data_IF_268605238440
#
_entry.id   IF_268605238440
#
_cell.length_a   1.000
_cell.length_b   1.000
_cell.length_c   1.000
_cell.angle_alpha   90.00
_cell.angle_beta   90.00
_cell.angle_gamma   90.00
#
_symmetry.space_group_name_H-M   'P 1'
#
loop_
_entity.id
_entity.type
_entity.pdbx_description
1 polymer ?
#
# COMPACT_ATOMS: atom_id res chain seq x y z
N UNK A 1 19.62 19.48 -5.12
CA UNK A 1 18.60 18.88 -3.89
C UNK A 1 18.07 17.83 -5.10
N UNK A 2 19.14 16.95 -5.00
CA UNK A 2 18.68 15.90 -6.05
C UNK A 2 17.98 14.28 -6.08
N UNK A 3 17.73 14.30 -4.97
CA UNK A 3 17.11 12.56 -4.92
C UNK A 3 15.74 13.38 -4.04
N UNK A 4 14.52 12.87 -4.58
CA UNK A 4 13.45 12.70 -4.22
C UNK A 4 12.86 11.33 -4.90
N UNK A 5 11.36 11.28 -4.38
CA UNK A 5 10.60 10.17 -5.34
C UNK A 5 9.39 11.13 -5.47
N UNK A 6 8.75 11.09 -7.09
CA UNK A 6 7.46 12.51 -6.81
C UNK A 6 6.30 10.67 -7.61
N UNK A 7 5.37 11.31 -7.63
CA UNK A 7 4.32 10.54 -7.99
C UNK A 7 3.38 11.20 -8.78
N UNK A 8 2.76 10.73 -10.09
CA UNK A 8 1.94 12.05 -10.99
C UNK A 8 0.28 10.50 -11.51
N UNK A 9 -0.32 11.05 -11.54
CA UNK A 9 -1.77 9.90 -12.03
C UNK A 9 -1.44 10.01 -13.61
N UNK A 10 -1.48 8.74 -14.30
CA UNK A 10 -1.97 9.23 -15.75
C UNK A 10 -3.24 8.82 -16.31
N UNK A 11 -3.42 9.84 -17.25
CA UNK A 11 -4.47 10.04 -18.25
C UNK A 11 -4.48 8.36 -19.22
N UNK A 12 -3.43 8.32 -19.11
CA UNK A 12 -3.85 6.82 -20.30
C UNK A 12 -2.54 6.05 -19.43
N UNK A 13 -2.54 4.35 -19.79
CA UNK A 13 -1.81 3.65 -19.09
C UNK A 13 -0.63 3.34 -19.73
N UNK A 14 0.69 3.94 -19.08
CA UNK A 14 1.80 3.73 -19.14
C UNK A 14 2.54 4.98 -20.41
N UNK A 15 1.74 6.29 -19.92
CA UNK A 15 1.93 7.49 -20.74
C UNK A 15 2.46 8.09 -19.74
N UNK A 16 4.10 8.20 -19.52
CA UNK A 16 4.67 9.12 -18.51
C UNK A 16 4.24 10.44 -18.38
N UNK A 17 3.96 11.25 -17.11
CA UNK A 17 3.59 12.42 -16.50
C UNK A 17 4.75 12.84 -16.04
N UNK A 18 4.88 14.04 -15.82
CA UNK A 18 5.59 14.84 -14.69
C UNK A 18 4.78 14.76 -13.17
N UNK A 19 6.26 14.68 -12.07
CA UNK A 19 5.61 14.45 -11.05
C UNK A 19 5.06 15.75 -10.10
N UNK A 20 3.85 15.04 -9.83
CA UNK A 20 3.17 16.52 -9.29
C UNK A 20 2.83 16.19 -7.48
N UNK A 21 3.35 15.32 -6.98
CA UNK A 21 3.31 14.62 -5.79
C UNK A 21 4.58 14.66 -5.38
N UNK A 22 5.49 15.17 -4.35
CA UNK A 22 6.41 14.09 -3.95
C UNK A 22 6.59 13.92 -2.60
N UNK A 23 7.26 12.41 -2.03
CA UNK A 23 7.00 12.11 -0.72
C UNK A 23 8.37 11.97 -0.03
N UNK A 24 8.11 11.73 1.18
CA UNK A 24 9.21 11.96 1.90
C UNK A 24 9.88 10.09 2.01
N UNK A 25 11.04 9.31 1.59
CA UNK A 25 10.56 7.88 1.58
C UNK A 25 12.28 8.03 2.51
N UNK A 26 11.91 6.84 3.21
CA UNK A 26 13.06 5.85 4.32
C UNK A 26 13.58 5.28 2.75
N UNK A 27 13.70 4.67 2.37
CA UNK A 27 14.35 3.60 1.35
C UNK A 27 13.20 3.16 0.20
N UNK A 28 13.75 3.45 -1.00
CA UNK A 28 13.74 2.82 -2.16
C UNK A 28 14.33 2.00 -2.81
N UNK A 29 13.77 0.93 -3.33
CA UNK A 29 14.19 -0.11 -4.48
C UNK A 29 14.23 -0.99 -5.50
N UNK A 30 13.14 0.25 -6.34
CA UNK A 30 12.99 0.11 -7.59
C UNK A 30 14.02 -0.40 -8.67
N UNK A 31 14.06 -1.04 -9.00
CA UNK A 31 14.97 -1.47 -10.51
C UNK A 31 14.62 -2.24 -11.62
N UNK A 32 15.07 -1.91 -12.39
CA UNK A 32 14.85 -2.05 -13.90
C UNK A 32 15.05 -3.49 -14.17
N UNK A 33 14.27 -4.54 -14.53
CA UNK A 33 14.40 -6.31 -14.35
C UNK A 33 14.30 -6.33 -16.01
N UNK A 34 15.92 -6.40 -17.18
CA UNK A 34 15.42 -6.63 -18.21
C UNK A 34 15.19 -8.46 -18.62
N UNK A 35 15.33 -9.09 -17.74
CA UNK A 35 14.85 -10.76 -17.65
C UNK A 35 15.39 -10.94 -19.15
N UNK A 36 16.82 -11.14 -18.69
CA UNK A 36 17.74 -12.21 -19.89
C UNK A 36 17.81 -13.90 -19.51
N UNK A 37 16.73 -14.48 -21.04
CA UNK A 37 17.12 -15.76 -20.63
C UNK A 37 18.43 -15.97 -21.80
N UNK A 38 19.21 -16.98 -21.10
CA UNK A 38 20.18 -17.34 -21.39
C UNK A 38 19.93 -18.94 -22.39
N UNK A 39 20.30 -19.11 -23.46
CA UNK A 39 19.53 -19.77 -24.51
C UNK A 39 21.02 -20.44 -24.48
N UNK A 40 21.02 -22.21 -24.26
CA UNK A 40 21.83 -22.97 -24.68
C UNK A 40 21.33 -23.62 -26.12
N UNK A 41 22.20 -23.86 -27.48
CA UNK A 41 21.79 -25.02 -28.37
C UNK A 41 22.77 -26.27 -28.37
N UNK A 42 22.43 -27.14 -29.39
CA UNK A 42 23.11 -28.13 -29.37
C UNK A 42 24.66 -27.76 -30.25
N UNK A 43 24.19 -26.89 -30.48
CA UNK A 43 25.84 -26.10 -31.28
C UNK A 43 26.78 -25.55 -30.36
N UNK A 44 26.61 -25.20 -29.18
CA UNK A 44 26.95 -24.70 -27.71
C UNK A 44 28.36 -25.43 -27.43
N UNK A 45 29.39 -24.61 -27.36
CA UNK A 45 30.23 -25.16 -26.61
C UNK A 45 30.33 -25.23 -25.18
N UNK A 46 31.69 -25.26 -24.41
CA UNK A 46 31.26 -24.35 -23.42
C UNK A 46 30.56 -23.63 -22.87
N UNK A 47 31.29 -22.62 -23.44
CA UNK A 47 30.53 -20.99 -22.91
C UNK A 47 29.00 -20.44 -23.34
N UNK A 48 28.53 -19.49 -22.70
CA UNK A 48 26.88 -19.15 -23.31
C UNK A 48 27.31 -18.37 -24.37
N UNK A 49 26.70 -18.21 -25.94
CA UNK A 49 26.11 -17.74 -26.45
C UNK A 49 25.76 -16.37 -26.70
N UNK A 50 24.63 -16.84 -26.59
CA UNK A 50 23.41 -16.18 -26.63
C UNK A 50 22.93 -15.96 -25.31
N UNK A 51 21.83 -14.13 -25.05
CA UNK A 51 21.23 -14.04 -23.75
C UNK A 51 20.23 -12.95 -24.97
N UNK A 52 19.19 -13.01 -24.85
CA UNK A 52 17.37 -12.58 -25.02
C UNK A 52 16.92 -12.03 -23.67
N UNK A 53 16.79 -10.57 -23.98
CA UNK A 53 15.56 -10.17 -22.86
C UNK A 53 14.26 -10.15 -23.16
N UNK A 54 13.64 -10.69 -22.08
CA UNK A 54 12.19 -11.26 -22.34
C UNK A 54 11.24 -10.63 -21.10
N UNK A 55 9.88 -10.42 -20.72
CA UNK A 55 9.27 -9.72 -19.97
C UNK A 55 9.44 -8.58 -18.94
N UNK A 56 10.21 -7.44 -19.90
CA UNK A 56 10.94 -6.76 -18.96
C UNK A 56 10.15 -5.93 -18.31
N UNK A 57 10.14 -5.45 -17.43
CA UNK A 57 9.63 -4.57 -16.47
C UNK A 57 10.53 -4.23 -14.83
N UNK A 58 9.78 -3.25 -14.21
CA UNK A 58 10.46 -2.40 -13.50
C UNK A 58 9.74 -2.77 -12.17
N UNK A 59 10.67 -3.58 -10.78
CA UNK A 59 9.90 -3.93 -9.48
C UNK A 59 11.24 -3.79 -8.83
N UNK A 60 9.82 -3.05 -7.69
CA UNK A 60 10.68 -2.60 -6.17
C UNK A 60 9.59 -2.23 -5.25
N UNK A 61 10.26 -1.94 -4.19
CA UNK A 61 9.45 -1.58 -3.03
C UNK A 61 9.94 0.23 -2.77
N UNK A 62 9.01 0.85 -1.94
CA UNK A 62 9.00 2.06 -1.34
C UNK A 62 8.51 2.00 0.45
N UNK A 63 9.41 2.22 0.69
CA UNK A 63 9.00 2.67 2.28
C UNK A 63 8.96 3.80 2.72
N UNK A 64 7.88 4.12 3.27
CA UNK A 64 8.19 5.28 4.01
C UNK A 64 7.10 5.68 5.38
N UNK A 65 7.14 6.50 5.79
CA UNK A 65 5.94 6.74 6.72
C UNK A 65 4.84 8.26 6.60
N UNK A 66 4.03 7.36 6.42
CA UNK A 66 3.25 8.09 5.70
C UNK A 66 2.54 9.27 6.89
N UNK A 67 2.27 11.02 5.66
CA UNK A 67 1.63 11.67 6.21
C UNK A 67 -0.18 12.13 5.62
N UNK A 68 -1.04 12.64 5.68
CA UNK A 68 -2.43 12.59 5.62
C UNK A 68 -2.84 13.25 4.42
N UNK A 69 -1.70 14.38 3.12
CA UNK A 69 -2.32 15.21 2.54
C UNK A 69 -1.19 14.12 1.08
N UNK A 70 -0.13 14.13 1.29
CA UNK A 70 0.86 13.83 0.36
C UNK A 70 1.47 12.30 0.50
N UNK A 71 1.44 11.73 -1.14
CA UNK A 71 1.45 10.11 -1.05
C UNK A 71 0.71 9.26 -0.54
N UNK A 72 0.12 9.04 0.52
CA UNK A 72 -0.59 8.12 1.14
C UNK A 72 -1.56 7.75 0.11
N UNK A 73 -2.58 8.83 -0.24
CA UNK A 73 -3.88 8.49 -1.19
C UNK A 73 -3.61 8.12 -2.51
N UNK A 74 -2.25 8.57 -2.92
CA UNK A 74 -1.84 8.15 -4.36
C UNK A 74 -1.43 6.36 -4.20
N UNK A 75 -0.76 6.27 -3.38
CA UNK A 75 -0.44 4.81 -3.23
C UNK A 75 -1.54 3.70 -2.78
N UNK A 76 -2.70 4.58 -2.04
CA UNK A 76 -3.76 3.44 -1.83
C UNK A 76 -4.40 3.51 -3.09
N UNK A 77 -4.46 4.54 -3.97
CA UNK A 77 -5.21 4.94 -4.71
C UNK A 77 -4.67 3.93 -5.86
N UNK A 78 -3.65 3.33 -6.25
CA UNK A 78 -2.78 2.88 -7.04
C UNK A 78 -3.10 1.16 -6.99
N UNK A 79 -3.17 0.90 -5.00
CA UNK A 79 -3.90 -0.41 -4.91
C UNK A 79 -5.17 -0.63 -4.70
N UNK A 80 -5.56 -0.12 -4.84
CA UNK A 80 -7.19 0.12 -4.62
C UNK A 80 -7.79 0.04 -6.16
N UNK A 81 -7.53 1.14 -6.39
CA UNK A 81 -8.24 1.64 -8.24
C UNK A 81 -9.65 2.59 -8.06
N UNK A 82 -10.40 1.83 -6.98
CA UNK A 82 -11.54 2.87 -7.25
C UNK A 82 -11.34 3.38 -5.79
N UNK A 83 -11.61 4.85 -5.96
CA UNK A 83 -11.88 6.14 -5.32
C UNK A 83 -13.01 7.05 -5.14
N UNK A 84 -13.75 7.36 -4.11
CA UNK A 84 -15.36 8.11 -3.65
C UNK A 84 -14.79 8.86 -3.11
N UNK A 85 -14.63 10.18 -4.06
CA UNK A 85 -14.43 11.66 -3.07
C UNK A 85 -15.40 12.49 -2.85
N UNK A 86 -16.06 12.80 -1.36
CA UNK A 86 -17.23 13.50 -1.25
C UNK A 86 -16.69 14.93 -0.32
N UNK A 87 -17.09 15.89 -0.77
CA UNK A 87 -16.54 17.13 0.29
C UNK A 87 -17.70 17.64 1.18
N UNK A 88 -16.72 17.29 1.81
CA UNK A 88 -17.33 17.06 3.64
C UNK A 88 -17.84 18.78 3.72
N UNK A 89 -16.54 19.63 3.28
CA UNK A 89 -16.61 21.02 3.57
C UNK A 89 -16.02 21.72 2.71
N UNK A 90 -16.48 22.71 1.87
CA UNK A 90 -16.61 23.31 1.04
C UNK A 90 -14.67 23.92 0.79
N UNK A 91 -14.41 23.48 -0.22
CA UNK A 91 -13.27 24.11 -0.30
C UNK A 91 -11.83 23.60 0.87
N UNK A 92 -12.43 23.20 1.93
CA UNK A 92 -11.15 22.33 3.11
C UNK A 92 -11.03 21.47 3.12
N UNK A 93 -12.16 20.33 2.92
CA UNK A 93 -12.29 18.93 3.67
C UNK A 93 -12.89 18.33 3.11
N UNK A 94 -11.99 17.13 2.37
CA UNK A 94 -12.29 16.53 1.41
C UNK A 94 -12.42 14.65 2.17
N UNK A 95 -13.42 13.72 1.97
CA UNK A 95 -13.57 12.50 2.33
C UNK A 95 -13.18 11.32 0.99
N UNK A 96 -12.21 10.81 0.95
CA UNK A 96 -12.13 9.52 0.48
C UNK A 96 -12.35 8.42 0.95
N UNK A 97 -12.97 7.62 0.24
CA UNK A 97 -12.84 6.41 0.86
C UNK A 97 -12.78 5.42 -0.59
N UNK A 98 -11.90 4.53 -0.86
CA UNK A 98 -10.77 3.29 -1.28
C UNK A 98 -11.26 1.90 -1.35
N UNK A 99 -11.98 1.80 -2.03
CA UNK A 99 -12.44 0.07 -2.25
C UNK A 99 -11.71 -0.18 -3.89
N UNK A 100 -11.94 -1.68 -3.54
CA UNK A 100 -10.89 -2.65 -4.59
C UNK A 100 -11.44 -2.14 -5.61
N UNK A 101 -10.89 -2.25 -6.97
CA UNK A 101 -12.20 -2.24 -8.03
C UNK A 101 -12.10 -3.43 -8.57
N UNK A 102 -13.86 -3.61 -9.06
CA UNK A 102 -14.40 -4.60 -9.88
C UNK A 102 -14.09 -4.77 -11.25
N UNK A 103 -13.12 -3.50 -11.89
CA UNK A 103 -12.77 -3.38 -13.68
C UNK A 103 -11.71 -2.86 -13.57
N UNK A 104 -11.35 -3.46 -14.72
CA UNK A 104 -9.73 -3.31 -15.52
C UNK A 104 -9.79 -1.28 -15.50
N UNK A 105 -10.89 -1.32 -15.93
CA UNK A 105 -11.40 0.55 -16.16
C UNK A 105 -11.43 1.30 -14.83
N UNK A 106 -11.11 0.76 -13.89
CA UNK A 106 -11.20 1.11 -12.41
C UNK A 106 -9.59 1.46 -11.84
N UNK A 107 -8.86 0.75 -12.51
CA UNK A 107 -7.53 0.84 -12.49
C UNK A 107 -6.70 2.08 -12.35
N UNK A 108 -6.34 3.16 -11.56
CA UNK A 108 -5.20 3.86 -11.65
C UNK A 108 -3.92 3.92 -11.82
N UNK A 109 -3.46 4.06 -13.09
CA UNK A 109 -1.98 3.70 -13.13
C UNK A 109 -0.84 5.18 -12.68
N UNK A 110 0.32 4.89 -12.48
CA UNK A 110 0.65 6.40 -11.85
C UNK A 110 2.02 6.10 -12.74
N UNK A 111 2.76 7.47 -12.78
CA UNK A 111 4.10 7.55 -12.99
C UNK A 111 4.78 7.81 -11.79
N UNK A 112 5.97 7.43 -11.48
CA UNK A 112 6.85 7.29 -10.61
C UNK A 112 7.93 7.96 -11.14
N UNK A 113 8.64 9.03 -10.50
CA UNK A 113 10.01 9.62 -11.21
C UNK A 113 11.02 9.91 -9.72
N UNK A 114 12.29 9.30 -9.98
CA UNK A 114 13.24 8.76 -8.93
C UNK A 114 14.55 10.14 -9.36
N UNK A 115 14.82 11.25 -8.00
CA UNK A 115 15.58 11.62 -8.86
C UNK A 115 16.79 11.00 -8.19
N UNK A 116 17.60 11.37 -9.33
CA UNK A 116 19.39 10.47 -9.03
C UNK A 116 20.39 11.27 -8.40
N UNK A 117 20.09 11.77 -7.46
CA UNK A 117 21.12 13.53 -7.62
C UNK A 117 21.25 14.15 -8.27
N UNK A 118 22.19 15.02 -8.48
CA UNK A 118 22.21 15.91 -9.18
C UNK A 118 22.79 15.67 -10.80
N UNK A 119 22.03 14.57 -10.85
CA UNK A 119 22.37 13.51 -12.33
C UNK A 119 21.55 13.47 -13.15
N UNK A 120 20.45 12.89 -12.86
CA UNK A 120 19.22 12.60 -13.78
C UNK A 120 17.80 12.29 -12.89
N UNK A 121 16.85 12.54 -13.21
CA UNK A 121 15.37 11.77 -12.88
C UNK A 121 15.50 10.22 -13.90
N UNK A 122 14.80 9.29 -13.25
CA UNK A 122 14.56 8.33 -13.55
C UNK A 122 12.76 8.36 -14.01
N UNK A 123 12.25 7.53 -14.46
CA UNK A 123 10.73 8.15 -14.57
C UNK A 123 10.07 6.83 -15.64
N UNK A 124 9.34 5.93 -14.32
CA UNK A 124 8.86 4.71 -14.46
C UNK A 124 7.15 4.66 -14.62
N UNK A 125 7.00 4.97 -16.04
CA UNK A 125 5.27 4.93 -16.69
C UNK A 125 4.60 3.66 -15.89
N UNK A 126 3.39 3.59 -15.91
CA UNK A 126 2.45 3.02 -15.42
C UNK A 126 2.39 2.07 -14.38
N UNK A 127 3.23 2.24 -13.31
CA UNK A 127 3.27 1.87 -12.35
C UNK A 127 1.76 1.67 -11.26
N UNK A 128 1.89 0.41 -10.50
CA UNK A 128 1.03 -0.25 -9.51
C UNK A 128 1.32 -0.63 -8.88
N UNK A 129 0.70 -0.60 -7.28
CA UNK A 129 1.48 -1.00 -6.41
C UNK A 129 0.22 -2.37 -6.13
N UNK A 130 1.51 -4.01 -6.18
CA UNK A 130 0.77 -4.92 -5.82
C UNK A 130 0.44 -5.41 -4.65
N UNK A 131 1.50 -4.65 -3.70
CA UNK A 131 1.47 -5.15 -2.19
C UNK A 131 1.92 -4.10 -1.17
N UNK A 132 0.77 -4.09 -0.13
CA UNK A 132 0.96 -2.77 0.65
C UNK A 132 0.96 -3.07 2.13
N UNK A 133 2.07 -3.21 3.14
CA UNK A 133 2.00 -3.19 4.41
C UNK A 133 1.92 -2.33 5.34
N UNK A 134 0.82 -2.16 6.17
CA UNK A 134 1.35 -1.04 7.10
C UNK A 134 1.78 -1.86 8.52
N UNK A 135 2.63 -1.23 8.71
CA UNK A 135 3.19 -1.63 10.68
C UNK A 135 3.26 -0.55 11.40
N UNK A 136 2.39 -1.02 12.67
CA UNK A 136 2.85 0.40 13.52
C UNK A 136 2.76 -0.66 15.06
N UNK A 137 3.99 0.41 15.37
CA UNK A 137 3.95 -0.01 16.85
C UNK A 137 4.31 0.72 18.00
N UNK A 138 3.78 0.21 19.08
CA UNK A 138 3.43 1.24 20.63
C UNK A 138 4.45 2.25 20.66
N UNK A 139 4.46 3.17 20.52
CA UNK A 139 5.03 4.77 20.59
C UNK A 139 6.30 4.90 19.86
N UNK A 140 5.94 4.07 18.55
CA UNK A 140 6.31 4.36 17.30
C UNK A 140 5.90 5.01 15.86
N UNK A 141 6.47 5.74 14.87
CA UNK A 141 5.52 5.94 13.68
C UNK A 141 4.91 4.54 12.96
N UNK A 142 4.11 5.08 12.30
CA UNK A 142 2.94 3.95 11.44
C UNK A 142 3.99 3.83 9.55
N UNK A 143 4.59 2.53 9.49
CA UNK A 143 5.48 2.60 8.70
C UNK A 143 4.57 1.82 7.47
N UNK A 144 4.56 2.33 6.34
CA UNK A 144 4.27 1.88 5.09
C UNK A 144 5.29 1.24 4.51
N UNK A 145 4.94 0.50 3.94
CA UNK A 145 6.03 -0.63 2.55
C UNK A 145 5.09 -1.10 1.36
N UNK A 146 5.56 -0.22 0.42
CA UNK A 146 4.75 -1.12 -0.98
C UNK A 146 5.44 -1.24 -1.91
N UNK A 147 5.13 -2.36 -2.35
CA UNK A 147 5.51 -3.27 -3.31
C UNK A 147 5.07 -2.65 -4.77
N UNK A 148 5.99 -2.06 -5.76
CA UNK A 148 5.53 -1.65 -7.05
C UNK A 148 6.15 -2.07 -8.19
N UNK A 149 5.32 -2.07 -8.86
CA UNK A 149 5.74 -2.58 -10.68
C UNK A 149 5.68 -1.67 -11.93
N UNK A 150 6.35 -1.65 -12.87
CA UNK A 150 6.01 -0.48 -13.95
C UNK A 150 6.58 -0.92 -15.27
N UNK A 151 6.43 -0.17 -16.07
CA UNK A 151 7.30 -0.47 -17.25
C UNK A 151 8.67 0.29 -17.27
N UNK A 152 9.56 0.02 -18.17
CA UNK A 152 10.25 0.45 -18.24
C UNK A 152 10.76 1.97 -18.12
N UNK A 153 12.21 2.09 -17.33
CA UNK A 153 12.19 3.56 -17.18
C UNK A 153 13.03 4.28 -18.22
N UNK A 154 12.46 5.68 -18.08
CA UNK A 154 12.87 6.83 -19.43
C UNK A 154 13.90 7.83 -17.98
N UNK A 155 14.89 8.00 -19.45
CA UNK A 155 15.61 9.33 -18.55
C UNK A 155 15.69 10.73 -18.75
N UNK A 156 14.94 11.43 -17.58
CA UNK A 156 14.36 12.91 -17.69
C UNK A 156 15.42 14.10 -16.97
N UNK A 157 15.33 15.24 -17.05
CA UNK A 157 15.59 16.20 -16.65
C UNK A 157 14.73 16.04 -14.72
N UNK A 158 15.64 16.32 -14.13
CA UNK A 158 15.23 16.65 -12.36
C UNK A 158 13.83 17.59 -12.06
N UNK A 159 13.31 16.96 -11.83
CA UNK A 159 12.09 17.79 -11.29
C UNK A 159 12.32 18.97 -10.04
N UNK A 160 11.75 19.30 -9.78
CA UNK A 160 11.63 20.55 -8.61
C UNK A 160 10.93 19.69 -7.34
N UNK A 161 11.26 19.47 -6.34
CA UNK A 161 10.56 18.67 -5.44
C UNK A 161 9.38 19.70 -4.25
N UNK A 162 8.60 19.26 -4.04
CA UNK A 162 7.57 20.07 -3.00
C UNK A 162 7.66 18.99 -1.88
N UNK A 163 7.27 18.76 -0.66
CA UNK A 163 6.89 18.31 -0.15
C UNK A 163 5.96 19.01 0.95
N UNK A 164 5.25 17.87 1.92
CA UNK A 164 4.30 18.26 3.05
C UNK A 164 4.94 19.27 3.60
N UNK A 165 4.00 19.99 4.53
CA UNK A 165 4.33 20.25 5.63
C UNK A 165 4.09 19.77 6.99
N UNK A 166 2.90 18.65 7.12
CA UNK A 166 2.36 17.90 7.83
C UNK A 166 3.12 17.50 8.70
N UNK A 167 2.49 16.63 9.83
CA UNK A 167 3.57 15.72 11.04
C UNK A 167 2.93 14.58 10.31
N UNK A 168 3.95 13.39 10.88
CA UNK A 168 4.05 12.33 10.60
C UNK A 168 2.73 11.52 11.29
N UNK A 169 2.24 10.45 10.58
CA UNK A 169 1.24 9.68 11.61
C UNK A 169 2.28 8.69 12.44
N UNK A 170 1.72 8.69 14.08
CA UNK A 170 2.36 7.90 15.29
C UNK A 170 1.56 7.12 15.69
N UNK A 171 1.46 6.22 16.38
CA UNK A 171 0.65 5.02 17.17
C UNK A 171 0.32 6.36 18.34
N UNK A 172 0.92 7.65 18.60
CA UNK A 172 -0.01 8.54 19.81
C UNK A 172 -1.52 8.87 19.00
N UNK A 173 -1.41 9.18 17.42
CA UNK A 173 -2.30 9.66 16.91
C UNK A 173 -3.63 8.50 16.86
N UNK A 174 -3.80 7.07 17.38
CA UNK A 174 -4.70 6.44 17.16
C UNK A 174 -5.87 7.08 18.19
N UNK A 175 -6.59 7.30 17.64
CA UNK A 175 -8.51 7.58 18.22
C UNK A 175 -9.44 6.21 18.67
N UNK A 176 -9.19 5.02 17.98
CA UNK A 176 -10.42 4.11 17.94
C UNK A 176 -9.54 2.97 17.21
N UNK A 177 -9.77 1.65 18.19
CA UNK A 177 -9.16 0.69 17.83
C UNK A 177 -10.80 -0.28 18.35
N UNK A 178 -11.11 -1.00 17.56
CA UNK A 178 -12.08 -1.74 17.75
C UNK A 178 -12.47 -3.03 17.01
N UNK A 179 -12.42 -3.58 17.81
CA UNK A 179 -12.47 -5.28 17.86
C UNK A 179 -13.97 -6.11 17.81
N UNK A 180 -15.09 -6.12 16.80
CA UNK A 180 -16.16 -6.50 17.12
C UNK A 180 -17.45 -5.85 18.01
N UNK A 181 -16.90 -4.41 17.73
CA UNK A 181 -17.19 -3.07 18.47
C UNK A 181 -16.68 -3.22 19.63
N UNK A 182 -15.72 -3.97 20.06
CA UNK A 182 -15.33 -3.55 21.67
C UNK A 182 -13.74 -3.05 21.56
N UNK A 183 -13.62 -2.12 22.48
CA UNK A 183 -11.92 -1.72 22.29
C UNK A 183 -11.42 -2.32 22.74
N UNK A 184 -10.39 -2.54 21.79
CA UNK A 184 -9.03 -3.33 22.11
C UNK A 184 -7.52 -2.31 22.25
N UNK A 185 -6.60 -1.96 22.45
CA UNK A 185 -5.62 -1.71 22.86
C UNK A 185 -4.42 -2.16 22.35
N UNK A 186 -4.14 -2.72 20.51
CA UNK A 186 -3.01 -3.19 20.23
C UNK A 186 -1.75 -2.76 20.74
N UNK A 187 -0.44 -3.85 21.06
CA UNK A 187 0.70 -3.32 21.01
C UNK A 187 1.35 -3.74 20.14
N UNK A 188 1.37 -4.78 19.05
CA UNK A 188 1.74 -4.48 17.37
C UNK A 188 0.98 -4.56 16.31
N UNK A 189 0.57 -4.07 15.78
CA UNK A 189 -0.47 -4.34 14.49
C UNK A 189 0.12 -4.59 13.11
N UNK A 190 0.21 -5.36 12.10
CA UNK A 190 0.64 -5.41 11.00
C UNK A 190 -0.20 -5.71 9.83
N UNK A 191 -1.16 -4.74 9.29
CA UNK A 191 -1.78 -5.16 7.85
C UNK A 191 -1.06 -5.37 6.32
N UNK A 192 -1.40 -6.37 5.65
CA UNK A 192 -0.62 -6.51 4.53
C UNK A 192 -2.05 -6.88 3.97
N UNK A 193 -1.68 -6.31 2.87
CA UNK A 193 -2.80 -5.79 1.58
C UNK A 193 -2.49 -6.29 -0.01
N UNK A 194 -2.71 -7.25 -0.37
CA UNK A 194 -2.17 -8.09 -1.59
C UNK A 194 -3.54 -7.00 -2.82
N UNK A 195 -3.63 -6.59 -3.42
CA UNK A 195 -4.35 -5.95 -4.25
C UNK A 195 -4.39 -6.98 -5.79
N UNK A 196 -3.88 -8.18 -6.11
CA UNK A 196 -4.47 -8.79 -6.95
C UNK A 196 -3.90 -8.15 -8.26
N UNK A 197 -3.18 -7.36 -8.42
CA UNK A 197 -2.82 -6.39 -9.92
C UNK A 197 -1.55 -6.97 -10.30
N UNK A 198 -1.55 -7.78 -11.86
CA UNK A 198 -0.84 -8.52 -12.44
C UNK A 198 0.12 -8.04 -13.72
N UNK A 199 0.81 -7.86 -14.16
CA UNK A 199 1.25 -7.03 -15.26
C UNK A 199 0.67 -8.43 -16.33
N UNK A 200 0.51 -7.82 -17.55
CA UNK A 200 -0.10 -8.60 -18.40
C UNK A 200 1.39 -7.99 -19.82
N UNK A 201 1.46 -9.42 -19.84
CA UNK A 201 2.37 -9.37 -21.60
C UNK A 201 1.78 -9.86 -22.95
N UNK A 202 2.16 -9.34 -23.71
CA UNK A 202 1.69 -9.84 -25.12
C UNK A 202 2.38 -10.81 -25.68
N UNK A 203 1.87 -11.19 -27.36
CA UNK A 203 3.64 -12.06 -27.97
C UNK A 203 3.80 -10.95 -28.58
N UNK A 204 3.43 -9.24 -28.94
CA UNK A 204 4.05 -8.50 -29.98
C UNK A 204 4.78 -7.74 -29.22
N UNK A 205 4.96 -7.82 -27.76
CA UNK A 205 5.95 -6.74 -26.86
C UNK A 205 6.50 -7.82 -25.89
N UNK A 206 7.70 -7.33 -25.53
CA UNK A 206 8.71 -7.89 -24.39
C UNK A 206 8.30 -7.16 -23.40
N UNK A 207 7.64 -6.07 -23.52
CA UNK A 207 7.27 -5.18 -22.56
C UNK A 207 5.76 -5.33 -21.69
N UNK A 208 5.72 -4.24 -20.86
CA UNK A 208 3.87 -4.28 -20.03
C UNK A 208 3.28 -3.64 -21.05
N UNK A 209 2.01 -4.38 -21.37
CA UNK A 209 1.19 -4.23 -22.66
C UNK A 209 -0.04 -3.98 -21.37
N UNK A 210 -0.22 -4.44 -20.94
CA UNK A 210 -1.07 -3.85 -19.77
C UNK A 210 -1.75 -4.63 -18.02
N UNK A 211 -3.00 -4.54 -17.88
CA UNK A 211 -2.91 -4.90 -16.38
C UNK A 211 -4.10 -5.85 -16.68
N UNK A 212 -3.84 -7.38 -15.50
CA UNK A 212 -5.14 -7.87 -15.18
C UNK A 212 -5.31 -8.01 -13.63
N UNK A 213 -6.29 -8.72 -13.55
CA UNK A 213 -7.13 -8.41 -11.68
C UNK A 213 -6.80 -10.19 -11.28
N UNK A 214 -6.74 -10.45 -10.41
CA UNK A 214 -6.60 -11.43 -9.59
C UNK A 214 -7.59 -11.32 -8.17
N UNK A 215 -7.82 -11.93 -7.43
CA UNK A 215 -8.34 -12.14 -6.43
C UNK A 215 -7.40 -11.49 -4.95
N UNK A 216 -7.95 -10.37 -4.02
CA UNK A 216 -7.38 -9.47 -3.48
C UNK A 216 -7.11 -10.24 -2.09
N UNK A 217 -6.34 -10.66 -1.66
CA UNK A 217 -5.86 -11.16 -0.25
C UNK A 217 -5.73 -10.27 1.40
N UNK A 218 -6.14 -10.22 1.92
CA UNK A 218 -5.71 -9.27 2.66
C UNK A 218 -5.70 -10.15 4.22
N UNK A 219 -4.45 -9.74 4.65
CA UNK A 219 -4.08 -10.93 6.44
C UNK A 219 -3.44 -9.48 6.89
N UNK A 220 -4.09 -9.50 8.33
CA UNK A 220 -3.79 -8.74 9.67
C UNK A 220 -3.28 -9.86 10.97
N UNK A 221 -2.11 -9.01 10.95
CA UNK A 221 -1.72 -9.77 12.31
C UNK A 221 -1.78 -8.76 13.78
N UNK A 222 -2.27 -9.01 14.69
CA UNK A 222 -2.17 -8.25 15.67
C UNK A 222 -1.93 -8.81 17.22
N UNK A 223 -0.97 -8.05 17.68
CA UNK A 223 -0.53 -8.25 19.52
C UNK A 223 -1.40 -7.73 20.31
N UNK A 224 -2.23 -8.16 20.97
CA UNK A 224 -3.20 -7.86 22.05
C UNK A 224 -3.08 -8.77 23.66
N UNK A 225 -3.53 -8.08 24.41
CA UNK A 225 -3.39 -8.67 25.88
C UNK A 225 -5.26 -9.48 26.23
N UNK A 226 -5.00 -10.23 26.87
CA UNK A 226 -6.42 -11.05 27.02
C UNK A 226 -6.67 -10.13 28.29
N UNK A 227 -8.37 -9.85 28.27
CA UNK A 227 -9.19 -9.06 28.96
C UNK A 227 -10.09 -9.92 29.64
N UNK A 228 -10.78 -10.63 29.00
CA UNK A 228 -11.70 -11.61 29.59
C UNK A 228 -11.98 -13.02 29.10
N UNK A 229 -12.33 -13.86 29.45
CA UNK A 229 -12.30 -15.66 29.12
C UNK A 229 -13.27 -15.31 28.33
N UNK A 230 -14.10 -14.71 27.58
CA UNK A 230 -15.28 -14.45 26.40
C UNK A 230 -14.10 -14.10 25.75
N UNK A 231 -13.44 -13.48 25.30
CA UNK A 231 -12.48 -13.38 24.16
C UNK A 231 -11.35 -14.71 24.15
N UNK A 232 -11.25 -15.86 24.92
CA UNK A 232 -10.37 -16.91 24.15
C UNK A 232 -11.77 -18.16 23.83
N UNK A 233 -12.99 -17.99 24.50
CA UNK A 233 -13.96 -18.73 24.23
C UNK A 233 -14.41 -18.30 22.77
N UNK A 234 -14.32 -17.08 22.63
CA UNK A 234 -14.70 -16.83 21.09
C UNK A 234 -13.26 -17.50 20.12
N UNK A 235 -12.46 -16.87 20.43
CA UNK A 235 -11.38 -17.08 19.53
C UNK A 235 -11.62 -18.81 19.57
N UNK A 236 -11.70 -19.54 20.71
CA UNK A 236 -12.03 -21.40 20.34
C UNK A 236 -13.08 -21.46 19.45
N UNK A 237 -14.40 -20.67 19.30
CA UNK A 237 -15.25 -21.11 18.74
C UNK A 237 -15.50 -20.36 17.56
N UNK A 238 -14.32 -20.07 16.99
CA UNK A 238 -14.17 -19.59 15.13
C UNK A 238 -15.04 -18.34 15.04
N UNK A 239 -15.17 -17.57 15.90
CA UNK A 239 -16.29 -16.63 15.26
C UNK A 239 -15.95 -15.52 14.36
N UNK A 240 -16.38 -15.44 13.48
CA UNK A 240 -16.05 -14.14 12.43
C UNK A 240 -16.26 -13.05 13.18
N UNK A 241 -15.03 -12.14 13.29
CA UNK A 241 -15.09 -10.76 13.90
C UNK A 241 -15.21 -9.67 12.88
N UNK A 242 -15.55 -8.27 13.40
CA UNK A 242 -14.67 -6.95 12.30
C UNK A 242 -13.93 -6.50 13.42
N UNK A 243 -13.20 -5.40 12.36
CA UNK A 243 -12.21 -4.88 12.78
C UNK A 243 -12.20 -3.07 12.39
N UNK A 244 -11.88 -2.34 13.42
CA UNK A 244 -11.61 -1.18 12.69
C UNK A 244 -10.43 -0.01 13.51
N UNK A 245 -9.41 0.50 12.39
CA UNK A 245 -8.19 1.11 13.08
C UNK A 245 -8.72 2.69 12.82
N UNK A 246 -8.69 3.98 13.51
CA UNK A 246 -8.41 4.99 13.02
C UNK A 246 -7.28 5.86 13.69
N UNK A 247 -6.96 6.21 12.69
CA UNK A 247 -5.56 7.97 12.97
C UNK A 247 -6.32 9.25 13.16
N UNK A 248 -6.14 9.48 14.22
CA UNK A 248 -6.48 11.56 13.64
C UNK A 248 -5.71 12.24 14.37
N UNK A 249 -5.14 13.05 13.27
CA UNK A 249 -4.12 14.28 13.23
C UNK A 249 -4.33 15.72 13.54
N UNK A 250 -3.75 16.69 13.27
CA UNK A 250 -4.59 18.02 13.32
C UNK A 250 -5.66 18.16 13.27
N UNK A 251 -6.00 19.64 13.72
CA UNK A 251 -7.76 19.89 13.17
C UNK A 251 -7.70 20.52 11.66
N UNK A 252 -8.61 19.97 10.64
CA UNK A 252 -8.63 20.26 9.35
C UNK A 252 -10.34 20.88 9.27
N UNK A 253 -10.42 22.14 9.41
CA UNK A 253 -11.80 22.74 9.22
C UNK A 253 -12.66 22.45 10.41
N UNK A 254 -13.66 21.82 10.51
CA UNK A 254 -14.86 21.45 11.81
C UNK A 254 -14.68 20.36 11.75
N UNK A 255 -13.07 19.05 11.47
CA UNK A 255 -12.97 17.99 11.99
C UNK A 255 -11.18 17.99 12.06
N UNK A 256 -11.05 16.91 11.98
CA UNK A 256 -9.43 16.23 11.48
C UNK A 256 -9.36 15.39 10.52
N UNK A 257 -7.68 15.90 10.45
CA UNK A 257 -7.35 14.70 9.59
C UNK A 257 -7.38 13.13 9.94
N UNK A 258 -8.04 12.36 8.98
CA UNK A 258 -8.30 10.97 10.10
C UNK A 258 -7.96 9.81 8.93
N UNK A 259 -7.23 8.87 8.86
CA UNK A 259 -7.31 7.83 8.25
C UNK A 259 -8.05 6.26 8.76
N UNK A 260 -9.04 5.80 8.05
CA UNK A 260 -9.79 4.32 8.99
C UNK A 260 -9.73 3.33 8.07
N UNK A 261 -9.11 2.31 8.79
CA UNK A 261 -9.32 1.26 7.69
C UNK A 261 -10.29 0.64 8.76
N UNK A 262 -10.91 -0.39 7.46
CA UNK A 262 -12.68 -1.42 8.07
C UNK A 262 -12.41 -2.22 7.04
N UNK A 263 -12.37 -3.39 8.51
CA UNK A 263 -12.31 -4.89 7.92
C UNK A 263 -13.79 -5.67 8.19
N UNK A 264 -14.47 -5.84 7.23
CA UNK A 264 -16.05 -5.85 8.33
C UNK A 264 -15.75 -7.33 8.82
N UNK A 265 -15.07 -8.59 7.39
CA UNK A 265 -15.26 -9.69 8.56
C UNK A 265 -13.70 -10.45 8.25
N UNK A 266 -13.71 -10.99 9.65
CA UNK A 266 -12.02 -11.63 9.69
C UNK A 266 -12.30 -12.79 10.34
N UNK A 267 -11.47 -13.64 10.05
CA UNK A 267 -11.77 -15.12 10.63
C UNK A 267 -10.13 -15.35 11.35
N UNK A 268 -10.40 -15.56 12.31
CA UNK A 268 -8.98 -16.36 13.61
C UNK A 268 -8.49 -17.25 12.51
N UNK A 269 -6.85 -17.09 11.91
CA UNK A 269 -6.41 -18.65 11.08
C UNK A 269 -5.82 -19.31 12.16
N UNK A 270 -4.30 -18.54 13.34
CA UNK A 270 -4.07 -19.17 14.12
C UNK A 270 -4.10 -17.63 15.17
N UNK A 271 -3.73 -18.27 16.70
CA UNK A 271 -3.61 -17.99 17.88
C UNK A 271 -3.21 -18.57 18.77
N UNK A 272 -1.68 -18.03 19.09
CA UNK A 272 -0.81 -18.88 20.11
C UNK A 272 -0.39 -18.40 21.07
N UNK A 273 -1.07 -19.10 22.67
CA UNK A 273 -0.91 -18.68 23.80
C UNK A 273 0.47 -19.51 24.82
N UNK A 274 1.29 -18.58 24.23
CA UNK A 274 1.96 -19.19 25.07
C UNK A 274 1.94 -18.43 26.48
N UNK A 275 2.53 -18.98 27.46
CA UNK A 275 2.55 -18.79 29.00
C UNK A 275 4.02 -19.16 29.00
N UNK A 276 4.61 -17.41 29.19
CA UNK A 276 6.22 -16.91 29.47
C UNK A 276 6.23 -16.75 30.96
N UNK A 277 6.52 -17.58 31.47
CA UNK A 277 7.20 -16.98 32.98
C UNK A 277 6.10 -16.43 33.81
N UNK A 278 6.62 -15.37 34.57
CA UNK A 278 5.78 -14.17 35.27
C UNK A 278 5.44 -13.08 34.25
N UNK A 279 5.59 -13.10 32.92
CA UNK A 279 5.57 -11.98 31.74
C UNK A 279 4.45 -11.71 31.58
N UNK A 280 3.67 -10.71 31.19
CA UNK A 280 2.35 -10.53 30.56
C UNK A 280 1.89 -10.84 29.66
N UNK A 281 0.81 -12.01 29.69
CA UNK A 281 -0.34 -12.45 28.75
C UNK A 281 -0.45 -11.84 27.59
N UNK A 282 0.19 -12.42 26.40
CA UNK A 282 -0.05 -11.53 25.30
C UNK A 282 -0.43 -12.67 24.18
N UNK A 283 -0.95 -12.34 23.42
CA UNK A 283 -1.14 -13.38 21.92
C UNK A 283 -1.37 -12.82 20.70
N UNK A 284 -0.37 -13.20 20.04
CA UNK A 284 -0.27 -13.22 18.30
C UNK A 284 -1.47 -13.64 18.27
N UNK A 285 -2.35 -12.98 17.21
CA UNK A 285 -3.57 -13.04 15.98
C UNK A 285 -2.96 -13.03 14.79
N UNK A 286 -2.83 -13.90 13.70
CA UNK A 286 -2.83 -14.22 12.53
C UNK A 286 -4.48 -14.08 11.89
N UNK A 287 -4.78 -13.44 11.17
CA UNK A 287 -6.26 -13.22 10.78
C UNK A 287 -6.74 -12.94 9.36
N UNK A 288 -7.02 -13.55 8.49
CA UNK A 288 -7.43 -12.92 7.12
C UNK A 288 -8.58 -12.52 6.91
N UNK A 289 -9.17 -11.62 6.22
CA UNK A 289 -10.40 -10.84 5.84
C UNK A 289 -11.20 -11.96 4.74
N UNK A 290 -12.23 -11.95 4.86
CA UNK A 290 -13.26 -12.84 4.63
C UNK A 290 -14.53 -11.59 3.76
N UNK A 291 -14.47 -12.11 2.40
CA UNK A 291 -15.34 -11.04 1.80
C UNK A 291 -16.53 -11.11 2.32
N UNK A 292 -17.93 -9.77 2.34
CA UNK A 292 -18.65 -9.37 2.61
C UNK A 292 -19.98 -8.85 1.76
N UNK A 293 -20.97 -8.67 2.48
CA UNK A 293 -21.80 -7.67 1.56
C UNK A 293 -21.70 -6.17 1.48
N UNK A 294 -20.42 -5.59 2.38
CA UNK A 294 -20.29 -3.98 2.62
C UNK A 294 -19.05 -4.03 2.25
N UNK A 295 -18.46 -5.33 1.48
CA UNK A 295 -17.48 -5.51 0.81
C UNK A 295 -16.23 -6.25 1.63
N UNK A 296 -14.96 -6.62 0.98
CA UNK A 296 -13.99 -7.01 1.80
C UNK A 296 -12.79 -6.14 2.50
N UNK A 297 -12.30 -4.62 1.72
CA UNK A 297 -12.12 -3.68 2.86
C UNK A 297 -12.29 -2.51 2.11
N UNK A 298 -12.46 -1.28 3.54
CA UNK A 298 -12.45 0.03 3.01
C UNK A 298 -11.56 0.53 4.08
N UNK A 299 -10.81 1.79 3.48
CA UNK A 299 -9.99 2.32 3.75
C UNK A 299 -10.60 4.05 3.58
N UNK A 300 -10.51 4.67 4.80
CA UNK A 300 -10.99 6.08 4.74
C UNK A 300 -10.01 6.80 4.59
N UNK A 301 -9.87 8.09 4.01
CA UNK A 301 -8.83 9.12 4.02
C UNK A 301 -9.70 9.96 3.96
N UNK A 302 -9.70 11.29 5.44
CA UNK A 302 -10.38 12.51 4.89
C UNK A 302 -9.07 13.56 5.15
N UNK A 303 -8.62 14.10 4.17
CA UNK A 303 -7.65 15.71 4.04
C UNK A 303 -8.66 16.88 3.12
N UNK A 304 -7.29 17.74 3.48
CA UNK A 304 -7.58 18.51 2.04
C UNK A 304 -7.23 18.85 0.16
N UNK A 305 -7.36 17.61 -0.24
CA UNK A 305 -6.90 17.22 -1.52
C UNK A 305 -8.47 16.59 -2.00
N UNK A 306 -8.94 17.80 -3.50
CA UNK A 306 -9.86 17.42 -3.43
C UNK A 306 -9.67 16.08 -4.24
N UNK A 307 -9.10 15.62 -4.80
CA UNK A 307 -8.95 14.55 -5.74
C UNK A 307 -7.91 13.24 -5.88
N UNK A 308 -7.82 12.30 -6.06
CA UNK A 308 -6.68 11.26 -6.28
C UNK A 308 -6.55 10.67 -7.90
#
# INVERSE_FOLDING_TARGET
MGRYIGLAKESNYGEGVAPTVFMRVLSESIQYNPNYIYHRTIEGGRKLQTAQSTKKQSVGSIKFIPVYDYGLGEILHMLFGKVTSNEEEAGVRYKHVFEPAESLNDLASYTIEKGLDDITGERYAGCCVSKLKLTAKPADFLVIDADIFGKKPELVPLATPSFSNQDYITSGHTSTQTLNGLNVAFEEFSIEIQGGIVPRFTSSSDEIHGLDLEPINVTASFTSRFRNIQDLQEFLDGIEKSFVCKWQGPTLGNANYSLTIELPRLNFDEGDISINEQERLMQVRNVTALDSPSGLIKVTLENDKMNY
#
